data_IF_940953145154
#
_entry.id   IF_940953145154
#
_cell.length_a   1.000
_cell.length_b   1.000
_cell.length_c   1.000
_cell.angle_alpha   90.00
_cell.angle_beta   90.00
_cell.angle_gamma   90.00
#
_symmetry.space_group_name_H-M   'P 1'
#
loop_
_entity.id
_entity.type
_entity.pdbx_description
1 polymer ?
#
# COMPACT_ATOMS: atom_id res chain seq x y z
N UNK A 1 -6.89 15.76 4.91
CA UNK A 1 -5.70 15.95 4.58
C UNK A 1 -6.21 15.87 2.66
N UNK A 2 -4.97 16.82 2.50
CA UNK A 2 -5.09 16.91 1.02
C UNK A 2 -4.46 15.66 0.37
N UNK A 3 -5.09 15.20 -0.72
CA UNK A 3 -4.40 14.69 -1.60
C UNK A 3 -3.03 14.63 -2.57
N UNK A 4 -2.99 15.60 -2.36
CA UNK A 4 -1.53 16.21 -2.46
C UNK A 4 -0.49 16.01 -2.56
N UNK A 5 -0.25 15.65 -1.31
CA UNK A 5 1.09 14.98 -0.60
C UNK A 5 1.07 13.82 -1.30
N UNK A 6 0.11 12.95 -1.75
CA UNK A 6 0.50 11.59 -2.56
C UNK A 6 0.74 11.65 -3.34
N UNK A 7 0.87 12.91 -4.23
CA UNK A 7 0.45 13.03 -6.10
C UNK A 7 1.60 14.18 -5.98
N UNK A 8 2.57 14.59 -4.96
CA UNK A 8 2.86 15.96 -5.27
C UNK A 8 4.35 15.65 -6.13
N UNK A 9 4.48 14.19 -6.94
CA UNK A 9 5.75 14.19 -7.62
C UNK A 9 5.39 13.28 -9.30
N UNK A 10 4.31 14.66 -10.15
CA UNK A 10 4.01 14.19 -11.18
C UNK A 10 5.20 14.74 -12.27
N UNK A 11 5.46 13.25 -12.89
CA UNK A 11 5.71 14.07 -14.26
C UNK A 11 4.78 12.76 -14.77
N UNK A 12 4.08 13.29 -16.01
CA UNK A 12 3.15 12.18 -16.66
C UNK A 12 3.87 11.30 -17.85
N UNK A 13 5.04 11.87 -18.26
CA UNK A 13 6.29 11.24 -19.38
C UNK A 13 6.81 9.73 -18.73
N UNK A 14 7.13 9.43 -17.73
CA UNK A 14 8.00 8.87 -17.20
C UNK A 14 7.85 7.46 -16.37
N UNK A 15 6.64 6.64 -16.75
CA UNK A 15 6.57 5.31 -16.33
C UNK A 15 7.00 4.53 -15.85
N UNK A 16 8.65 4.46 -16.81
CA UNK A 16 8.93 3.55 -16.90
C UNK A 16 10.26 3.71 -15.24
N UNK A 17 10.44 5.02 -14.78
CA UNK A 17 11.38 5.32 -13.85
C UNK A 17 11.16 4.49 -12.11
N UNK A 18 9.92 4.37 -11.98
CA UNK A 18 9.74 3.39 -11.00
C UNK A 18 8.24 2.98 -11.52
N UNK A 19 8.23 1.71 -11.02
CA UNK A 19 7.01 0.91 -11.04
C UNK A 19 5.99 1.37 -9.93
N UNK A 20 6.60 1.39 -9.00
CA UNK A 20 5.76 1.68 -7.89
C UNK A 20 4.74 3.01 -7.80
N UNK A 21 5.23 3.95 -8.36
CA UNK A 21 5.00 5.70 -8.58
C UNK A 21 4.09 5.74 -9.57
N UNK A 22 3.76 4.61 -10.88
CA UNK A 22 3.27 4.37 -11.58
C UNK A 22 1.59 3.69 -10.80
N UNK A 23 2.14 2.74 -10.52
CA UNK A 23 1.07 1.75 -10.25
C UNK A 23 -0.11 2.86 -8.73
N UNK A 24 1.12 3.50 -8.36
CA UNK A 24 0.40 4.27 -7.40
C UNK A 24 -0.96 5.25 -8.07
N UNK A 25 -0.29 6.42 -9.01
CA UNK A 25 -0.90 7.22 -9.74
C UNK A 25 -2.35 6.08 -10.47
N UNK A 26 -1.75 4.95 -11.18
CA UNK A 26 -3.20 4.26 -11.76
C UNK A 26 -4.14 3.91 -10.41
N UNK A 27 -3.70 3.54 -8.90
CA UNK A 27 -4.72 3.31 -8.42
C UNK A 27 -5.00 4.45 -7.82
N UNK A 28 -4.94 5.50 -7.77
CA UNK A 28 -5.39 6.71 -7.15
C UNK A 28 -6.20 7.37 -8.21
N UNK A 29 -6.00 7.10 -9.56
CA UNK A 29 -7.15 7.18 -10.65
C UNK A 29 -8.05 6.67 -10.42
N UNK A 30 -8.05 5.26 -10.28
CA UNK A 30 -9.35 4.13 -10.34
C UNK A 30 -9.73 4.68 -9.19
N UNK A 31 -9.27 4.64 -7.49
CA UNK A 31 -9.33 5.05 -6.43
C UNK A 31 -10.97 6.68 -6.47
N UNK A 32 -10.23 7.40 -6.95
CA UNK A 32 -11.10 8.26 -7.69
C UNK A 32 -12.23 8.54 -8.51
N UNK A 33 -12.39 7.48 -9.71
CA UNK A 33 -13.42 7.49 -10.48
C UNK A 33 -14.39 7.24 -9.58
N UNK A 34 -15.83 7.52 -10.40
CA UNK A 34 -16.98 7.48 -10.35
C UNK A 34 -17.62 6.39 -10.20
N UNK A 35 -16.97 4.77 -10.37
CA UNK A 35 -17.26 3.34 -10.31
C UNK A 35 -17.01 3.20 -8.56
N UNK A 36 -17.93 2.71 -8.46
CA UNK A 36 -18.19 2.09 -6.75
C UNK A 36 -17.17 1.31 -6.36
N UNK A 37 -17.09 0.48 -7.63
CA UNK A 37 -16.13 -0.84 -7.61
C UNK A 37 -14.64 -0.46 -7.75
N UNK A 38 -13.54 -1.51 -7.58
CA UNK A 38 -12.45 -1.78 -7.75
C UNK A 38 -12.04 -3.11 -8.00
N UNK A 39 -11.13 -3.09 -9.68
CA UNK A 39 -10.48 -4.22 -9.66
C UNK A 39 -9.34 -4.61 -8.85
N UNK A 40 -9.24 -5.39 -8.38
CA UNK A 40 -8.26 -6.42 -7.65
C UNK A 40 -7.83 -7.99 -7.84
N UNK A 41 -6.27 -7.75 -8.21
CA UNK A 41 -5.87 -9.00 -8.47
C UNK A 41 -5.59 -9.77 -6.82
N UNK A 42 -5.56 -10.93 -6.75
CA UNK A 42 -5.38 -12.04 -5.48
C UNK A 42 -3.86 -12.57 -6.07
N UNK A 43 -2.94 -12.42 -5.35
CA UNK A 43 -1.27 -13.58 -5.79
C UNK A 43 -1.75 -14.97 -5.75
N UNK A 44 -2.97 -15.94 -5.65
CA UNK A 44 -3.57 -17.05 -6.12
C UNK A 44 -2.26 -17.72 -5.38
N UNK A 45 -2.81 -18.58 -3.93
CA UNK A 45 -1.54 -19.32 -3.64
C UNK A 45 -2.02 -21.12 -4.51
N UNK A 46 -2.20 -21.34 -5.60
CA UNK A 46 -2.46 -22.10 -6.76
C UNK A 46 -2.35 -21.84 -8.04
N UNK A 47 -1.47 -20.95 -8.20
CA UNK A 47 -0.63 -20.57 -9.42
C UNK A 47 -1.44 -19.07 -10.37
N UNK A 48 -2.38 -19.22 -10.67
CA UNK A 48 -2.79 -18.36 -11.35
C UNK A 48 -3.80 -17.38 -10.36
N UNK A 49 -3.14 -15.97 -10.70
CA UNK A 49 -3.71 -14.95 -9.82
C UNK A 49 -4.83 -14.32 -10.56
N UNK A 50 -5.77 -14.35 -9.58
CA UNK A 50 -7.60 -14.24 -9.98
C UNK A 50 -7.61 -12.43 -9.68
N UNK A 51 -8.47 -11.78 -10.85
CA UNK A 51 -9.55 -10.85 -10.67
C UNK A 51 -10.36 -10.51 -10.14
N UNK A 52 -10.81 -9.72 -9.55
CA UNK A 52 -12.05 -10.03 -8.83
C UNK A 52 -12.84 -8.44 -8.59
N UNK A 53 -13.81 -7.93 -8.39
CA UNK A 53 -14.16 -6.48 -8.73
C UNK A 53 -14.32 -6.69 -6.75
N UNK A 54 -14.14 -5.74 -6.13
CA UNK A 54 -14.52 -5.04 -4.66
C UNK A 54 -15.31 -3.90 -4.39
N UNK A 55 -16.07 -3.57 -3.74
CA UNK A 55 -16.55 -2.37 -3.69
C UNK A 55 -15.74 -1.64 -2.99
N UNK A 56 -15.23 -0.65 -3.04
CA UNK A 56 -14.95 0.41 -2.41
C UNK A 56 -14.91 1.11 -1.41
N UNK A 57 -16.15 1.22 -1.07
CA UNK A 57 -16.96 1.21 0.67
C UNK A 57 -16.39 -0.08 1.53
N UNK A 58 -16.37 -1.30 1.06
CA UNK A 58 -15.75 -2.53 2.00
C UNK A 58 -14.44 -2.05 1.84
N UNK A 59 -13.49 -1.45 1.14
CA UNK A 59 -12.16 -1.43 1.29
C UNK A 59 -11.67 -0.29 2.32
N UNK A 60 -12.94 0.37 2.36
CA UNK A 60 -12.68 1.67 2.93
C UNK A 60 -13.41 1.28 5.15
N UNK A 61 -14.61 0.35 4.86
CA UNK A 61 -14.34 -0.25 5.69
C UNK A 61 -13.61 -1.23 6.79
N UNK A 62 -12.92 -1.96 6.19
CA UNK A 62 -12.11 -2.89 6.34
C UNK A 62 -10.88 -2.03 6.64
N UNK A 63 -10.32 -1.18 5.93
CA UNK A 63 -9.58 -0.54 6.34
C UNK A 63 -9.67 0.65 8.10
N UNK A 64 -10.72 1.12 8.06
CA UNK A 64 -11.16 1.68 9.59
C UNK A 64 -11.08 0.47 11.14
N UNK A 65 -11.50 -0.68 9.88
CA UNK A 65 -11.34 -1.28 11.53
C UNK A 65 -9.85 -1.58 11.73
N UNK A 66 -8.90 -2.20 10.43
CA UNK A 66 -7.58 -1.88 10.68
C UNK A 66 -6.59 -1.46 11.57
N UNK A 67 -7.30 0.24 10.86
CA UNK A 67 -6.88 1.41 11.98
C UNK A 67 -7.10 1.48 13.67
N UNK A 68 -8.22 1.29 13.44
CA UNK A 68 -8.97 1.52 14.24
C UNK A 68 -8.25 0.38 15.72
N UNK A 69 -8.42 -1.07 15.40
CA UNK A 69 -7.82 -1.75 15.68
C UNK A 69 -6.57 -1.81 16.60
N UNK A 70 -5.57 -1.27 15.75
CA UNK A 70 -3.97 -0.84 15.91
C UNK A 70 -3.81 0.14 16.28
N UNK A 71 -4.65 1.26 16.82
CA UNK A 71 -4.70 2.17 16.80
C UNK A 71 -4.01 3.33 16.16
N UNK A 72 -4.64 3.38 14.99
CA UNK A 72 -3.03 3.91 13.99
C UNK A 72 -3.91 5.86 14.03
N UNK A 73 -3.32 6.33 14.05
CA UNK A 73 -3.49 8.02 13.94
C UNK A 73 -3.00 8.51 12.49
N UNK A 74 -3.82 9.78 12.23
CA UNK A 74 -2.85 10.86 11.66
C UNK A 74 -1.56 10.74 11.21
N UNK A 75 -0.53 10.67 10.86
CA UNK A 75 0.98 11.87 10.81
C UNK A 75 1.53 9.87 11.35
N UNK A 76 0.91 8.85 11.30
CA UNK A 76 1.42 7.93 12.03
C UNK A 76 2.14 6.61 10.37
N UNK A 77 3.41 6.92 10.62
CA UNK A 77 4.38 6.47 9.55
C UNK A 77 4.26 4.78 9.59
N UNK A 78 3.29 4.25 8.13
CA UNK A 78 3.50 2.97 7.97
C UNK A 78 4.36 2.84 6.28
N UNK A 79 4.63 1.25 6.37
CA UNK A 79 5.71 1.23 5.33
C UNK A 79 4.08 0.44 4.20
N UNK A 80 5.06 0.71 2.67
CA UNK A 80 4.31 0.17 1.70
C UNK A 80 5.49 -0.06 0.45
N UNK A 81 6.08 -1.65 0.56
CA UNK A 81 6.70 -2.31 -0.33
C UNK A 81 6.01 -3.04 -0.88
N UNK A 82 4.93 -3.32 -0.85
CA UNK A 82 4.36 -4.67 -1.91
C UNK A 82 3.79 -4.35 -2.72
N UNK A 83 3.30 -4.87 -4.12
CA UNK A 83 3.35 -4.69 -5.08
C UNK A 83 2.07 -3.67 -5.26
N UNK A 84 1.31 -2.83 -5.67
CA UNK A 84 0.13 -2.42 -5.89
C UNK A 84 -0.65 -3.10 -6.92
N UNK A 85 -0.15 -4.34 -7.51
CA UNK A 85 -1.06 -4.52 -8.53
C UNK A 85 -1.96 -5.93 -7.47
N UNK A 86 -1.48 -6.08 -6.49
CA UNK A 86 -2.27 -7.26 -5.44
C UNK A 86 -3.22 -6.16 -4.37
N UNK A 87 -3.89 -6.94 -3.82
CA UNK A 87 -5.17 -6.09 -3.07
C UNK A 87 -4.52 -5.82 -1.99
N UNK A 88 -2.92 -6.92 -1.27
CA UNK A 88 -2.69 -6.78 -0.23
C UNK A 88 -1.89 -4.78 -0.17
N UNK A 89 -1.08 -4.43 -1.45
CA UNK A 89 -0.54 -2.98 -1.57
C UNK A 89 -1.22 -1.81 -1.64
N UNK A 90 -2.75 -2.40 -2.46
CA UNK A 90 -3.75 -1.54 -2.61
C UNK A 90 -4.62 -1.24 -0.94
N UNK A 91 -4.29 -2.13 -0.37
CA UNK A 91 -5.36 -1.71 0.98
C UNK A 91 -4.20 -0.79 2.19
N UNK A 92 -2.99 -1.33 1.97
CA UNK A 92 -1.91 0.11 2.97
C UNK A 92 -2.23 1.02 2.28
N UNK A 93 -2.61 1.52 1.24
CA UNK A 93 -2.97 2.63 0.25
C UNK A 93 -4.06 3.15 1.11
N UNK A 94 -5.19 2.32 0.80
CA UNK A 94 -6.67 3.07 1.25
C UNK A 94 -6.22 3.17 3.16
N UNK A 95 -5.73 2.49 3.68
CA UNK A 95 -5.62 2.68 5.10
C UNK A 95 -5.17 4.22 5.06
N UNK A 96 -4.39 3.96 4.46
CA UNK A 96 -3.44 5.27 4.81
C UNK A 96 -4.20 6.80 4.55
N UNK A 97 -5.26 6.55 3.34
CA UNK A 97 -6.22 7.30 2.85
C UNK A 97 -6.97 7.98 3.84
N UNK A 98 -7.62 6.85 4.67
CA UNK A 98 -8.53 6.72 5.74
C UNK A 98 -8.19 7.20 6.98
N UNK A 99 -7.24 6.69 7.54
CA UNK A 99 -6.44 7.36 8.76
C UNK A 99 -5.46 8.52 8.93
N UNK A 100 -4.95 9.08 7.31
CA UNK A 100 -4.09 10.16 7.48
C UNK A 100 -2.85 10.04 7.21
N UNK A 101 -2.39 8.40 7.49
CA UNK A 101 -0.97 7.35 7.55
C UNK A 101 0.07 8.46 7.02
N UNK A 102 1.52 9.00 7.02
CA UNK A 102 2.22 9.01 6.16
C UNK A 102 3.26 7.81 5.48
N UNK A 103 2.59 7.88 4.55
CA UNK A 103 3.24 6.29 3.85
C UNK A 103 4.64 6.46 3.27
N UNK A 104 5.63 5.76 3.78
CA UNK A 104 7.40 5.16 3.30
C UNK A 104 7.36 4.64 2.45
N UNK A 105 7.50 4.85 0.86
CA UNK A 105 7.27 3.99 0.00
C UNK A 105 8.95 3.48 -0.77
N UNK A 106 8.58 2.12 -0.70
CA UNK A 106 10.16 1.21 -0.86
C UNK A 106 9.38 0.48 -1.84
N UNK A 107 10.90 -0.07 -2.95
CA UNK A 107 10.47 -0.86 -3.78
C UNK A 107 10.22 -2.48 -3.01
N UNK A 108 8.86 -3.60 -4.01
CA UNK A 108 9.09 -4.75 -3.53
C UNK A 108 10.62 -5.17 -2.95
N UNK A 109 10.61 -6.20 -1.83
CA UNK A 109 11.69 -6.63 -1.82
C UNK A 109 11.64 -7.88 -0.73
N UNK A 110 12.44 -8.89 -0.63
CA UNK A 110 12.83 -9.56 0.77
C UNK A 110 13.31 -9.03 2.01
N UNK A 111 14.08 -7.72 2.13
CA UNK A 111 14.41 -7.06 3.19
C UNK A 111 13.70 -5.64 3.15
N UNK A 112 12.55 -5.67 3.43
CA UNK A 112 11.55 -4.58 3.04
C UNK A 112 11.92 -3.36 4.23
N UNK A 113 12.90 -3.85 5.16
CA UNK A 113 12.87 -2.90 6.53
C UNK A 113 14.86 -2.30 6.20
N UNK A 114 15.70 -3.29 5.11
CA UNK A 114 17.01 -2.67 5.17
C UNK A 114 17.65 -1.58 5.27
N UNK A 115 16.94 -0.85 4.47
CA UNK A 115 17.55 0.92 4.53
C UNK A 115 16.15 1.68 5.18
N UNK A 116 15.64 1.10 6.05
CA UNK A 116 14.44 2.09 7.13
C UNK A 116 15.47 2.71 8.66
N UNK A 117 15.76 4.10 8.31
CA UNK A 117 16.49 4.62 9.53
C UNK A 117 15.28 5.23 10.68
N UNK A 118 14.32 5.32 10.37
CA UNK A 118 13.33 5.98 11.05
C UNK A 118 12.21 5.14 11.70
N UNK A 119 11.23 5.59 12.96
CA UNK A 119 10.30 4.61 13.50
C UNK A 119 9.27 4.77 12.60
N UNK A 120 8.69 3.24 12.16
CA UNK A 120 7.59 2.83 11.73
C UNK A 120 6.36 2.38 12.54
N UNK A 121 5.19 2.64 12.56
CA UNK A 121 4.10 2.37 13.41
C UNK A 121 3.41 1.72 12.88
N UNK A 122 3.07 0.99 11.16
CA UNK A 122 2.64 0.01 11.01
C UNK A 122 3.27 -0.47 9.93
N UNK A 123 3.84 -1.72 9.31
CA UNK A 123 4.00 -2.21 8.39
C UNK A 123 3.55 -3.76 7.84
N UNK A 124 2.56 -4.10 6.47
CA UNK A 124 2.39 -5.61 6.29
C UNK A 124 3.09 -6.21 5.78
N UNK A 125 3.57 -7.15 6.02
CA UNK A 125 4.58 -8.31 5.22
C UNK A 125 3.99 -9.26 5.21
N UNK A 126 4.59 -10.59 4.42
CA UNK A 126 4.58 -11.70 4.35
C UNK A 126 5.61 -12.50 5.23
N UNK A 127 5.18 -13.56 5.99
CA UNK A 127 6.00 -14.59 7.20
C UNK A 127 7.58 -14.39 6.60
N UNK A 128 7.95 -14.36 5.12
CA UNK A 128 9.51 -14.57 4.55
C UNK A 128 10.10 -13.26 5.09
N UNK A 129 9.80 -12.42 5.00
CA UNK A 129 10.18 -10.94 4.79
C UNK A 129 10.43 -10.69 6.63
N UNK A 130 9.47 -10.50 7.37
CA UNK A 130 9.44 -10.89 8.74
C UNK A 130 10.65 -11.69 9.12
N UNK A 131 10.92 -13.14 8.62
CA UNK A 131 11.98 -13.55 9.16
C UNK A 131 13.14 -12.89 8.76
N UNK A 132 13.40 -12.78 7.40
CA UNK A 132 14.39 -11.87 7.01
C UNK A 132 15.44 -10.99 7.77
N UNK A 133 13.88 -9.99 8.42
CA UNK A 133 13.99 -8.95 8.99
C UNK A 133 14.79 -9.25 10.43
N UNK A 134 13.72 -10.10 11.07
CA UNK A 134 14.68 -10.80 12.31
C UNK A 134 16.51 -11.20 12.02
N UNK A 135 16.41 -11.47 10.94
CA UNK A 135 17.96 -12.49 10.83
C UNK A 135 19.03 -10.80 10.23
N UNK A 136 18.65 -9.23 10.72
CA UNK A 136 19.36 -8.33 10.20
C UNK A 136 19.45 -7.99 11.85
N UNK A 137 21.03 -8.24 12.08
CA UNK A 137 21.81 -7.80 13.27
C UNK A 137 21.07 -6.36 13.66
N UNK A 138 20.37 -5.94 14.80
CA UNK A 138 20.47 -4.55 15.39
C UNK A 138 22.08 -3.43 15.36
#
# INVERSE_FOLDING_TARGET
MDNKQLISKKHPDNCQLSTVNCQLSEFISDWKSASPYLEVQTSGSTGTPKRIMVRKEQMVNSARLTCDYLGLRQGDKALLFMPLRYIAGKMMVVRSLVAGLDLVIREPSGHPMADIDMPLRFAAMIPLQVYNTLQVPV
#
